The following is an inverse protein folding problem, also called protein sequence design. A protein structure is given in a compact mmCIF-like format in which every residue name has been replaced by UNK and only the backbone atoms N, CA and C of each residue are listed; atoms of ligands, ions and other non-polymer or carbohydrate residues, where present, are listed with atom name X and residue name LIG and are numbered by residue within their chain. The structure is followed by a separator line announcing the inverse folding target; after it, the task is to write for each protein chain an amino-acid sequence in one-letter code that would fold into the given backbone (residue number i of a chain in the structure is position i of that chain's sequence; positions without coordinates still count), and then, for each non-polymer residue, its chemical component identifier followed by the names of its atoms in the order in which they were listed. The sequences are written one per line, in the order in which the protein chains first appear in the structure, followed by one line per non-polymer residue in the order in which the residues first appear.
data_IF_039926167460
#
_entry.id   IF_039926167460
#
_cell.length_a   1.000
_cell.length_b   1.000
_cell.length_c   1.000
_cell.angle_alpha   90.00
_cell.angle_beta   90.00
_cell.angle_gamma   90.00
#
_symmetry.space_group_name_H-M   'P 1'
#
loop_
_entity.id
_entity.type
_entity.pdbx_description
1 polymer ?
#
# COMPACT_ATOMS: atom_id res chain seq x y z
N UNK A 1 25.39 24.62 7.77
CA UNK A 1 23.50 24.29 7.35
C UNK A 1 23.55 23.10 8.62
N UNK A 2 23.16 23.46 9.47
CA UNK A 2 22.29 22.08 10.33
C UNK A 2 20.91 21.56 10.20
N UNK A 3 20.74 20.38 9.26
CA UNK A 3 19.32 19.60 9.08
C UNK A 3 18.87 19.73 10.63
N UNK A 4 17.69 20.37 11.08
CA UNK A 4 17.07 20.09 11.81
C UNK A 4 16.29 18.54 12.29
N UNK A 5 16.98 17.86 13.45
CA UNK A 5 16.45 16.38 13.50
C UNK A 5 14.74 16.56 13.55
N UNK A 6 14.25 15.69 12.76
CA UNK A 6 13.02 15.47 12.39
C UNK A 6 12.31 14.91 14.02
N UNK A 7 11.96 15.76 15.25
CA UNK A 7 11.17 15.01 16.13
C UNK A 7 10.12 13.81 15.67
N UNK A 8 10.37 12.67 16.37
CA UNK A 8 9.37 11.51 16.40
C UNK A 8 7.75 12.07 16.55
N UNK A 9 6.80 11.80 15.62
CA UNK A 9 5.63 12.33 16.34
C UNK A 9 4.90 10.98 17.43
N UNK A 10 4.94 11.51 18.62
CA UNK A 10 4.77 10.41 19.97
C UNK A 10 2.84 10.66 19.38
N UNK A 11 2.95 9.64 18.91
CA UNK A 11 1.32 9.02 18.83
C UNK A 11 1.07 7.73 19.58
N UNK A 12 -0.05 7.89 20.49
CA UNK A 12 -0.27 6.89 21.68
C UNK A 12 -0.65 5.49 21.29
N UNK A 13 -0.73 4.74 22.61
CA UNK A 13 -1.15 3.57 22.33
C UNK A 13 -2.38 2.77 22.13
N UNK A 14 -2.47 3.31 20.50
CA UNK A 14 -3.28 2.47 20.16
C UNK A 14 -2.95 1.23 18.99
N UNK A 15 -3.25 0.08 19.68
CA UNK A 15 -2.65 -0.87 18.78
C UNK A 15 -1.80 -1.07 17.64
N UNK A 16 -1.26 -1.70 17.16
CA UNK A 16 -0.26 -1.16 16.24
C UNK A 16 -0.88 -2.50 15.18
N UNK A 17 -2.37 -2.38 14.78
CA UNK A 17 -2.40 -3.34 13.23
C UNK A 17 -1.69 -3.07 12.10
N UNK A 18 -0.98 -1.77 11.79
CA UNK A 18 -0.59 -1.41 10.69
C UNK A 18 0.69 -1.95 10.06
N UNK A 19 0.98 -3.18 10.25
CA UNK A 19 2.53 -3.64 9.80
C UNK A 19 2.18 -5.22 10.07
N UNK A 20 1.41 -5.92 9.26
CA UNK A 20 1.43 -7.35 9.95
C UNK A 20 0.97 -7.92 8.06
N UNK A 21 1.75 -9.07 8.31
CA UNK A 21 1.73 -10.41 7.10
C UNK A 21 0.30 -11.20 6.73
N UNK A 22 -1.05 -10.23 8.12
CA UNK A 22 -1.86 -10.75 7.87
C UNK A 22 -2.82 -9.89 7.05
N UNK A 23 -2.73 -9.91 5.88
CA UNK A 23 -3.29 -9.23 4.90
C UNK A 23 -4.53 -9.96 4.12
N UNK A 24 -4.84 -11.19 5.22
CA UNK A 24 -5.79 -11.93 4.94
C UNK A 24 -6.22 -12.54 5.99
N UNK A 25 -7.38 -12.96 6.01
CA UNK A 25 -8.59 -14.10 6.50
C UNK A 25 -7.84 -15.37 5.43
N UNK A 26 -6.95 -16.27 5.93
CA UNK A 26 -7.28 -17.00 5.23
C UNK A 26 -5.87 -17.92 6.01
N UNK A 27 -5.80 -19.27 6.35
CA UNK A 27 -4.85 -19.51 6.85
C UNK A 27 -4.00 -20.38 5.88
N UNK A 28 -2.84 -20.48 6.05
CA UNK A 28 -2.05 -20.70 4.79
C UNK A 28 -1.89 -22.30 4.73
N UNK A 29 -2.31 -22.89 3.79
CA UNK A 29 -2.49 -24.26 3.42
C UNK A 29 -0.64 -24.30 3.26
N UNK A 30 0.21 -25.48 3.44
CA UNK A 30 1.47 -25.78 3.22
C UNK A 30 2.12 -25.68 1.86
N UNK A 31 2.62 -24.46 1.16
CA UNK A 31 3.83 -24.58 0.57
C UNK A 31 4.43 -23.46 0.33
N UNK A 32 5.69 -23.31 0.24
CA UNK A 32 6.80 -22.05 0.07
C UNK A 32 5.93 -21.11 -0.17
N UNK A 33 5.53 -19.95 0.43
CA UNK A 33 5.30 -18.76 0.03
C UNK A 33 6.36 -18.13 0.75
N UNK A 34 6.47 -17.16 -0.42
CA UNK A 34 7.51 -15.98 -0.84
C UNK A 34 7.03 -15.12 0.20
N UNK A 35 7.84 -14.93 1.58
CA UNK A 35 6.65 -14.09 2.61
C UNK A 35 7.52 -12.49 2.86
N UNK A 36 6.15 -11.86 1.80
CA UNK A 36 6.74 -10.24 1.64
C UNK A 36 6.28 -9.59 2.51
N UNK A 37 7.14 -8.45 3.37
CA UNK A 37 6.45 -7.43 4.23
C UNK A 37 5.39 -6.72 3.08
N UNK A 38 3.85 -6.56 3.62
CA UNK A 38 3.13 -5.56 3.12
C UNK A 38 2.89 -4.44 3.59
N UNK A 39 2.28 -3.35 2.80
CA UNK A 39 2.00 -2.02 3.79
C UNK A 39 0.70 -1.29 3.00
N UNK A 40 -0.32 -0.43 3.15
CA UNK A 40 -1.14 0.02 2.56
C UNK A 40 -0.06 1.20 1.90
N UNK A 41 -0.43 1.75 0.81
CA UNK A 41 0.54 2.76 -0.01
C UNK A 41 0.59 3.81 0.66
N UNK A 42 -0.44 4.45 1.04
CA UNK A 42 -0.66 5.44 1.69
C UNK A 42 0.54 5.43 3.26
N UNK A 43 0.68 4.46 3.93
CA UNK A 43 1.01 4.05 4.96
C UNK A 43 2.90 4.33 4.59
N UNK A 44 2.72 3.39 3.50
CA UNK A 44 4.30 3.40 3.33
C UNK A 44 4.98 4.85 2.67
N UNK A 45 3.75 5.58 2.41
CA UNK A 45 4.30 6.96 1.88
C UNK A 45 4.88 7.81 3.02
N UNK A 46 3.28 7.40 4.02
CA UNK A 46 3.75 8.39 5.06
C UNK A 46 5.17 8.01 6.33
N UNK A 47 5.23 6.61 5.94
CA UNK A 47 6.49 5.93 7.08
C UNK A 47 7.42 6.24 6.48
N UNK A 48 7.98 5.95 5.38
CA UNK A 48 9.19 5.60 4.80
C UNK A 48 9.75 7.23 4.02
N UNK A 49 8.67 7.99 4.11
CA UNK A 49 8.33 9.14 3.18
C UNK A 49 9.61 9.62 1.89
N UNK A 50 9.16 8.63 0.88
CA UNK A 50 9.65 8.23 -0.31
C UNK A 50 9.21 9.87 -1.09
N UNK A 51 10.33 10.01 -2.36
CA UNK A 51 9.17 11.27 -3.13
C UNK A 51 8.59 10.78 -3.74
N UNK A 52 7.66 11.71 -3.48
CA UNK A 52 6.28 11.55 -4.36
C UNK A 52 6.21 11.24 -5.36
N UNK A 53 4.95 9.85 -5.70
CA UNK A 53 5.50 9.25 -7.08
C UNK A 53 4.62 9.87 -7.71
N UNK A 54 5.15 10.10 -9.13
CA UNK A 54 4.54 11.05 -10.12
C UNK A 54 3.68 9.90 -11.29
N UNK A 55 4.16 8.72 -11.27
CA UNK A 55 3.71 8.01 -11.64
C UNK A 55 3.70 6.17 -11.33
N UNK A 56 2.17 5.97 -10.95
CA UNK A 56 2.10 4.27 -10.14
C UNK A 56 1.61 3.36 -11.44
N UNK A 57 2.22 1.75 -11.35
CA UNK A 57 1.93 1.33 -11.69
C UNK A 57 1.90 -0.41 -10.63
N UNK A 58 0.55 -0.64 -11.09
CA UNK A 58 -0.46 -1.74 -10.27
C UNK A 58 -0.31 -2.52 -11.16
N UNK A 59 0.41 -4.00 -10.96
CA UNK A 59 0.53 -5.09 -11.88
C UNK A 59 0.73 -6.43 -10.76
N UNK A 60 -0.33 -6.76 -9.99
CA UNK A 60 -0.01 -8.12 -8.94
C UNK A 60 -1.19 -8.48 -9.65
N UNK A 61 -1.23 -10.16 -9.42
CA UNK A 61 -2.24 -11.31 -9.25
C UNK A 61 -3.57 -10.54 -8.08
N UNK A 62 -4.05 -10.25 -8.34
CA UNK A 62 -5.68 -10.86 -7.40
C UNK A 62 -5.43 -10.04 -6.19
N UNK A 63 -4.67 -8.81 -5.90
CA UNK A 63 -4.78 -8.16 -4.66
C UNK A 63 -5.02 -6.40 -5.05
N UNK A 64 -5.00 -5.93 -6.68
CA UNK A 64 -5.54 -5.05 -6.90
C UNK A 64 -6.06 -3.72 -6.47
N UNK A 65 -7.48 -4.02 -5.89
CA UNK A 65 -8.75 -3.71 -5.11
C UNK A 65 -7.70 -3.16 -3.94
N UNK A 66 -7.34 -4.31 -3.22
CA UNK A 66 -6.52 -3.64 -2.27
C UNK A 66 -5.46 -2.76 -1.96
N UNK A 67 -4.95 -2.68 -2.82
CA UNK A 67 -3.81 -1.64 -2.93
C UNK A 67 -4.48 -0.45 -3.64
N UNK A 68 -5.78 -0.36 -4.12
CA UNK A 68 -6.80 0.73 -4.63
C UNK A 68 -7.02 1.52 -3.16
N UNK A 69 -7.36 0.47 -1.99
CA UNK A 69 -8.40 0.95 -0.90
C UNK A 69 -7.28 1.39 0.14
N UNK A 70 -6.05 0.93 0.04
CA UNK A 70 -4.66 1.52 0.67
C UNK A 70 -3.89 2.62 0.25
N UNK A 71 -4.91 2.90 -1.25
CA UNK A 71 -3.62 3.94 -1.71
C UNK A 71 -4.93 5.63 -1.67
N UNK A 72 -5.59 5.76 -1.51
CA UNK A 72 -6.84 6.43 -1.51
C UNK A 72 -6.32 7.89 -1.51
N UNK A 73 -5.48 8.00 -0.14
CA UNK A 73 -4.59 9.87 -0.20
C UNK A 73 -3.69 9.88 -1.32
N UNK A 74 -2.82 8.91 -1.84
CA UNK A 74 -1.67 9.13 -3.08
C UNK A 74 -2.82 8.81 -4.57
N UNK A 75 -3.87 8.64 -4.77
CA UNK A 75 -4.66 8.58 -5.91
C UNK A 75 -5.30 9.82 -6.18
N UNK A 76 -5.74 10.39 -4.77
CA UNK A 76 -6.50 11.66 -4.85
C UNK A 76 -5.60 13.05 -5.13
N UNK A 77 -4.03 12.87 -4.97
CA UNK A 77 -2.93 13.63 -4.97
C UNK A 77 -2.89 13.99 -6.38
N UNK A 78 -2.82 15.76 -6.11
CA UNK A 78 -2.71 16.03 -7.97
C UNK A 78 -1.51 16.20 -8.31
N UNK A 79 -0.50 15.77 -7.59
CA UNK A 79 0.76 15.50 -7.96
C UNK A 79 1.00 14.26 -8.46
N UNK A 80 0.01 13.34 -8.31
CA UNK A 80 0.01 11.89 -9.81
C UNK A 80 -0.22 12.36 -10.78
N UNK A 81 0.36 11.55 -11.66
CA UNK A 81 0.07 12.22 -12.91
C UNK A 81 -0.79 11.12 -13.86
N UNK A 82 -0.38 10.21 -13.41
CA UNK A 82 -1.08 8.91 -14.02
C UNK A 82 -0.78 7.93 -13.47
N UNK A 83 -1.82 6.34 -13.59
CA UNK A 83 -1.85 5.53 -12.84
C UNK A 83 -1.93 4.30 -13.83
N UNK A 84 -1.12 3.30 -14.37
CA UNK A 84 -1.69 2.07 -14.61
C UNK A 84 -1.60 1.12 -13.80
N UNK A 85 -3.23 0.14 -14.24
CA UNK A 85 -3.60 -1.11 -13.37
C UNK A 85 -4.06 -2.11 -14.58
N UNK A 86 -3.49 -3.27 -14.29
CA UNK A 86 -4.02 -4.23 -14.56
C UNK A 86 -5.55 -4.72 -14.42
N UNK A 87 -5.62 -5.48 -15.12
CA UNK A 87 -7.91 -5.54 -14.38
C UNK A 87 -7.35 -7.25 -14.98
N UNK A 88 -8.04 -7.96 -14.32
CA UNK A 88 -8.60 -9.30 -14.49
C UNK A 88 -9.98 -9.49 -14.79
N UNK A 89 -10.36 -9.75 -16.25
CA UNK A 89 -11.14 -9.64 -16.76
C UNK A 89 -12.05 -10.96 -16.72
N UNK A 90 -11.66 -12.05 -15.85
CA UNK A 90 -12.49 -13.02 -14.87
C UNK A 90 -13.04 -12.58 -13.53
N UNK A 91 -12.74 -11.10 -12.77
CA UNK A 91 -13.05 -10.47 -12.31
C UNK A 91 -13.88 -9.31 -12.28
N UNK A 92 -15.53 -9.77 -12.31
CA UNK A 92 -16.64 -8.55 -12.43
C UNK A 92 -16.35 -7.54 -11.47
N UNK A 93 -15.97 -7.42 -10.25
CA UNK A 93 -15.72 -6.45 -9.84
C UNK A 93 -14.77 -5.23 -10.20
N UNK A 94 -13.80 -5.72 -11.00
CA UNK A 94 -13.08 -4.90 -11.79
C UNK A 94 -13.17 -4.00 -12.56
N UNK A 95 -14.02 -4.64 -13.43
CA UNK A 95 -14.69 -4.58 -14.64
C UNK A 95 -15.90 -3.80 -14.86
N UNK A 96 -16.54 -3.59 -13.95
CA UNK A 96 -18.02 -3.43 -13.96
C UNK A 96 -18.21 -2.54 -12.81
#
# INVERSE_FOLDING_TARGET
MRIPAHRPAQHGKHGCRRCLCDFRRKKPSSVGADRCLGYPLDDFVDKFAPPFPQHLKIDVDGNEDMILHGAGRTLADHRLRSVSIELDDRRPEQVL
#
